data_IF_479443286157
#
_entry.id   IF_479443286157
#
_cell.length_a   1.000
_cell.length_b   1.000
_cell.length_c   1.000
_cell.angle_alpha   90.00
_cell.angle_beta   90.00
_cell.angle_gamma   90.00
#
_symmetry.space_group_name_H-M   'P 1'
#
loop_
_entity.id
_entity.type
_entity.pdbx_description
1 polymer ?
#
# COMPACT_ATOMS: atom_id res chain seq x y z
N UNK A 1 -23.44 -8.70 -19.20
CA UNK A 1 -22.92 -10.27 -19.36
C UNK A 1 -22.70 -10.33 -20.48
N UNK A 2 -20.99 -11.01 -20.63
CA UNK A 2 -20.19 -11.20 -21.38
C UNK A 2 -21.09 -12.34 -22.83
N UNK A 3 -20.48 -12.19 -23.70
CA UNK A 3 -21.35 -12.55 -24.91
C UNK A 3 -20.59 -13.79 -25.56
N UNK A 4 -20.11 -14.84 -25.50
CA UNK A 4 -19.95 -15.94 -26.00
C UNK A 4 -20.15 -16.27 -27.45
N UNK A 5 -20.82 -15.89 -27.91
CA UNK A 5 -21.46 -15.49 -29.75
C UNK A 5 -20.54 -15.04 -30.22
N UNK A 6 -20.76 -13.51 -29.64
CA UNK A 6 -19.22 -12.94 -30.72
C UNK A 6 -17.68 -13.63 -30.12
N UNK A 7 -17.40 -14.06 -29.38
CA UNK A 7 -15.79 -14.78 -29.55
C UNK A 7 -15.73 -15.73 -30.33
N UNK A 8 -17.42 -16.74 -31.07
CA UNK A 8 -16.43 -17.72 -31.61
C UNK A 8 -16.88 -17.13 -33.37
N UNK A 9 -17.77 -16.15 -33.14
CA UNK A 9 -18.22 -15.40 -34.80
C UNK A 9 -17.75 -13.93 -35.23
N UNK A 10 -17.11 -13.47 -34.28
CA UNK A 10 -16.76 -12.52 -34.45
C UNK A 10 -15.01 -12.37 -34.23
N UNK A 11 -14.32 -13.07 -34.28
CA UNK A 11 -12.87 -13.41 -34.15
C UNK A 11 -12.51 -12.60 -32.91
N UNK A 12 -13.52 -12.73 -31.69
CA UNK A 12 -12.73 -11.87 -30.90
C UNK A 12 -12.26 -13.00 -29.91
N UNK A 13 -11.10 -12.06 -29.58
CA UNK A 13 -9.75 -13.02 -28.64
C UNK A 13 -9.73 -12.89 -27.47
N UNK A 14 -9.96 -13.88 -26.57
CA UNK A 14 -10.30 -13.59 -24.64
C UNK A 14 -8.96 -14.65 -24.51
N UNK A 15 -8.50 -13.65 -23.53
CA UNK A 15 -6.96 -14.46 -23.21
C UNK A 15 -6.86 -14.28 -21.50
N UNK A 16 -7.26 -14.88 -20.70
CA UNK A 16 -7.45 -15.11 -19.26
C UNK A 16 -5.89 -15.87 -18.79
N UNK A 17 -5.23 -14.89 -18.08
CA UNK A 17 -3.77 -14.67 -17.66
C UNK A 17 -3.73 -14.86 -16.26
N UNK A 18 -3.14 -16.08 -15.99
CA UNK A 18 -3.28 -15.84 -14.35
C UNK A 18 -2.09 -15.65 -13.69
N UNK A 19 -1.68 -14.24 -13.14
CA UNK A 19 -0.30 -13.66 -12.06
C UNK A 19 0.60 -13.25 -13.56
N UNK A 20 1.72 -12.57 -12.56
CA UNK A 20 3.11 -12.34 -13.14
C UNK A 20 3.53 -13.51 -13.19
N UNK A 21 5.17 -13.85 -14.10
CA UNK A 21 5.81 -15.16 -14.06
C UNK A 21 7.25 -14.12 -13.72
N UNK A 22 8.28 -15.05 -13.34
CA UNK A 22 9.17 -14.97 -13.12
C UNK A 22 10.05 -13.09 -14.07
N UNK A 23 9.52 -13.08 -15.27
CA UNK A 23 10.37 -12.34 -15.64
C UNK A 23 9.56 -10.67 -15.81
N UNK A 24 8.47 -11.25 -15.97
CA UNK A 24 7.98 -9.66 -15.39
C UNK A 24 8.12 -8.99 -13.97
N UNK A 25 8.57 -10.18 -12.68
CA UNK A 25 9.02 -9.40 -11.57
C UNK A 25 10.48 -8.71 -11.86
N UNK A 26 11.18 -9.54 -12.57
CA UNK A 26 12.31 -8.95 -12.56
C UNK A 26 12.58 -7.58 -13.42
N UNK A 27 11.39 -7.41 -14.94
CA UNK A 27 11.52 -6.45 -15.29
C UNK A 27 11.01 -5.03 -14.68
N UNK A 28 9.95 -5.48 -13.90
CA UNK A 28 9.32 -4.69 -12.40
C UNK A 28 10.28 -4.12 -11.67
N UNK A 29 10.78 -5.11 -11.10
CA UNK A 29 12.24 -4.50 -10.64
C UNK A 29 13.61 -3.95 -10.98
N UNK A 30 14.03 -4.04 -12.19
CA UNK A 30 14.57 -3.10 -13.25
C UNK A 30 14.30 -1.88 -12.90
N UNK A 31 12.59 -1.71 -13.53
CA UNK A 31 11.79 -0.37 -13.73
C UNK A 31 12.40 0.29 -12.66
N UNK A 32 11.69 -0.40 -11.66
CA UNK A 32 12.04 0.43 -10.10
C UNK A 32 13.49 0.41 -9.25
N UNK A 33 14.13 0.14 -9.67
CA UNK A 33 15.55 0.52 -9.73
C UNK A 33 16.15 1.55 -10.50
N UNK A 34 15.24 1.57 -11.77
CA UNK A 34 15.49 2.63 -12.96
C UNK A 34 14.97 3.85 -12.43
N UNK A 35 14.00 4.17 -11.60
CA UNK A 35 13.40 4.88 -11.26
C UNK A 35 12.07 5.03 -12.40
N UNK A 36 11.85 4.34 -13.06
CA UNK A 36 10.88 4.35 -13.96
C UNK A 36 9.58 4.28 -13.14
N UNK A 37 9.55 3.09 -12.67
CA UNK A 37 8.11 2.87 -11.67
C UNK A 37 8.72 3.12 -10.31
N UNK A 38 7.68 3.56 -9.31
CA UNK A 38 7.67 3.50 -8.06
C UNK A 38 6.29 3.36 -7.80
N UNK A 39 6.41 2.20 -7.06
CA UNK A 39 5.56 1.36 -6.58
C UNK A 39 4.90 2.53 -5.10
N UNK A 40 5.50 3.37 -4.43
CA UNK A 40 5.18 3.74 -3.11
C UNK A 40 3.89 4.63 -3.31
N UNK A 41 3.53 5.03 -4.37
CA UNK A 41 2.48 5.98 -4.03
C UNK A 41 0.98 4.77 -3.96
N UNK A 42 1.43 3.41 -4.13
CA UNK A 42 0.28 2.65 -3.81
C UNK A 42 0.01 2.97 -2.62
N UNK A 43 0.75 2.65 -1.53
CA UNK A 43 0.89 2.73 0.00
C UNK A 43 0.07 3.77 0.46
N UNK A 44 -1.34 3.44 0.66
CA UNK A 44 -2.02 4.41 1.65
C UNK A 44 -2.11 4.63 3.02
N UNK A 45 -2.25 3.24 3.50
CA UNK A 45 -2.05 3.13 4.72
C UNK A 45 -0.96 2.51 5.64
N UNK A 46 -0.86 2.39 6.73
CA UNK A 46 0.51 1.92 8.00
C UNK A 46 -0.31 1.95 8.73
N UNK A 47 -0.41 0.26 9.24
CA UNK A 47 -0.49 -0.20 10.75
C UNK A 47 -0.20 -1.25 11.47
N UNK A 48 0.02 -1.91 12.50
CA UNK A 48 0.24 -3.16 13.18
C UNK A 48 -0.11 -4.20 12.64
N UNK A 49 0.30 -5.68 12.95
CA UNK A 49 -0.46 -6.51 13.34
C UNK A 49 -1.74 -7.15 14.05
N UNK A 50 -1.89 -6.06 14.98
CA UNK A 50 -3.19 -6.12 15.52
C UNK A 50 -4.09 -5.50 14.92
N UNK A 51 -3.73 -4.95 13.05
CA UNK A 51 -4.98 -4.51 13.21
C UNK A 51 -5.13 -4.90 11.89
N UNK A 52 -4.97 -6.32 11.28
CA UNK A 52 -4.68 -7.06 10.42
C UNK A 52 -6.21 -7.80 10.49
N UNK A 53 -6.89 -8.53 11.27
CA UNK A 53 -7.88 -8.71 11.77
C UNK A 53 -9.17 -8.11 10.83
N UNK A 54 -9.65 -7.06 11.35
CA UNK A 54 -10.26 -6.11 11.21
C UNK A 54 -10.23 -5.38 9.36
N UNK A 55 -9.00 -5.07 9.32
CA UNK A 55 -8.10 -4.97 8.26
C UNK A 55 -8.74 -5.67 6.80
N UNK A 56 -8.68 -7.17 7.04
CA UNK A 56 -9.28 -7.98 6.17
C UNK A 56 -10.65 -7.87 5.92
N UNK A 57 -10.81 -8.46 7.24
CA UNK A 57 -12.50 -8.20 7.46
C UNK A 57 -13.52 -6.94 6.49
N UNK A 58 -13.22 -5.87 6.40
CA UNK A 58 -13.46 -4.44 6.11
C UNK A 58 -13.02 -4.41 4.91
N UNK A 59 -12.22 -4.71 4.23
CA UNK A 59 -10.65 -4.55 2.90
C UNK A 59 -11.58 -3.56 1.45
N UNK A 60 -13.04 -4.42 1.72
CA UNK A 60 -13.43 -3.66 0.68
C UNK A 60 -14.25 -2.67 0.68
N UNK A 61 -14.27 -1.92 1.95
CA UNK A 61 -14.97 -0.78 2.39
C UNK A 61 -13.68 0.14 3.06
N UNK A 62 -12.57 -0.05 3.28
CA UNK A 62 -11.63 0.80 3.91
C UNK A 62 -11.17 1.45 2.41
N UNK A 63 -11.20 2.87 1.50
CA UNK A 63 -10.48 3.44 1.08
C UNK A 63 -9.31 3.23 0.75
N UNK A 64 -8.95 3.48 -0.81
CA UNK A 64 -7.54 3.73 -1.11
C UNK A 64 -6.49 2.37 -1.32
N UNK A 65 -5.23 2.37 -1.42
CA UNK A 65 -4.69 1.46 -2.27
C UNK A 65 -3.79 0.62 -1.20
N UNK A 66 -2.66 0.27 -1.17
CA UNK A 66 -2.21 -0.78 -0.47
C UNK A 66 -1.95 -0.48 1.22
N UNK A 67 -2.34 -1.63 1.85
CA UNK A 67 -2.47 -1.32 3.63
C UNK A 67 -1.14 -1.88 4.18
N UNK A 68 -0.27 -1.54 4.04
CA UNK A 68 1.51 -1.87 4.82
C UNK A 68 0.94 -2.55 6.15
N UNK A 69 1.56 -3.38 6.88
CA UNK A 69 1.38 -3.80 8.07
C UNK A 69 2.44 -4.12 8.11
N UNK A 70 2.96 -3.78 9.58
CA UNK A 70 4.62 -4.11 10.26
C UNK A 70 3.89 -5.13 11.06
N UNK A 71 4.16 -6.14 11.11
CA UNK A 71 4.00 -7.80 11.88
C UNK A 71 4.39 -7.62 13.31
N UNK A 72 5.46 -6.75 13.79
CA UNK A 72 6.04 -6.72 14.93
C UNK A 72 5.69 -5.40 15.45
N UNK A 73 4.63 -4.60 14.91
CA UNK A 73 4.21 -3.45 15.74
C UNK A 73 2.61 -3.66 16.20
N UNK A 74 2.28 -2.88 17.03
CA UNK A 74 0.71 -2.37 17.95
C UNK A 74 0.84 -0.94 17.42
N UNK A 75 0.00 -1.19 16.08
CA UNK A 75 -0.67 0.39 15.84
C UNK A 75 -1.83 0.22 14.89
N UNK A 76 -3.16 0.84 14.88
CA UNK A 76 -4.25 1.30 14.04
C UNK A 76 -3.87 1.12 12.76
N UNK A 77 -4.63 1.15 11.65
CA UNK A 77 -4.71 0.96 10.68
C UNK A 77 -4.51 2.56 10.40
N UNK A 78 -3.98 3.34 9.83
CA UNK A 78 -3.64 4.69 9.59
C UNK A 78 -3.49 5.35 7.69
N UNK A 79 -4.87 6.10 7.88
CA UNK A 79 -3.93 6.73 6.50
C UNK A 79 -2.50 7.73 6.53
N UNK A 80 -2.34 7.70 5.35
CA UNK A 80 -1.00 8.35 5.48
C UNK A 80 -1.49 10.04 5.09
N UNK A 81 -2.55 10.39 5.05
CA UNK A 81 -3.12 11.76 5.11
C UNK A 81 -4.03 11.87 6.68
N UNK A 82 -4.34 11.38 7.43
CA UNK A 82 -5.03 11.35 8.68
C UNK A 82 -3.32 11.17 9.37
N UNK A 83 -2.02 11.41 9.33
CA UNK A 83 -1.11 11.55 10.14
C UNK A 83 -1.13 13.06 10.74
N UNK A 84 -1.38 13.94 10.16
CA UNK A 84 -1.44 15.18 10.14
C UNK A 84 -2.60 15.51 11.71
N UNK A 85 -3.69 15.34 11.31
CA UNK A 85 -4.83 15.44 11.87
C UNK A 85 -4.36 14.67 13.48
N UNK A 86 -3.77 13.53 13.26
CA UNK A 86 -3.53 12.77 14.52
C UNK A 86 -2.42 13.02 15.29
N UNK A 87 -1.25 13.89 14.39
CA UNK A 87 -0.76 14.42 15.00
C UNK A 87 -0.58 15.73 16.09
N UNK A 88 -2.27 15.98 16.09
CA UNK A 88 -2.62 17.30 16.95
C UNK A 88 -2.50 16.52 17.86
N UNK A 89 -2.43 15.52 18.43
CA UNK A 89 -2.85 14.92 20.06
C UNK A 89 -1.79 13.56 19.95
N UNK A 90 -1.28 13.17 19.13
CA UNK A 90 -0.12 12.39 19.13
C UNK A 90 1.30 12.83 18.48
N UNK A 91 2.15 12.94 19.55
CA UNK A 91 3.45 13.50 18.62
C UNK A 91 4.13 12.46 17.83
N UNK A 92 3.88 11.02 18.10
CA UNK A 92 4.27 9.86 17.17
C UNK A 92 3.83 10.29 15.89
N UNK A 93 2.71 10.84 15.74
CA UNK A 93 1.99 10.89 14.07
C UNK A 93 2.54 12.00 13.87
N UNK A 94 2.55 13.35 14.40
CA UNK A 94 2.85 14.54 14.14
C UNK A 94 4.63 14.50 13.33
N UNK A 95 5.10 13.81 13.90
CA UNK A 95 6.84 13.54 13.59
C UNK A 95 6.31 12.42 11.99
N UNK A 96 5.52 11.62 12.34
CA UNK A 96 5.46 10.83 10.47
C UNK A 96 4.76 11.64 9.72
N UNK A 97 4.01 12.75 9.97
CA UNK A 97 2.96 14.11 9.09
C UNK A 97 4.39 14.69 8.44
N UNK A 98 5.20 15.36 9.48
CA UNK A 98 6.03 15.92 8.81
C UNK A 98 7.26 15.68 8.01
N UNK A 99 8.02 13.82 8.17
CA UNK A 99 8.49 13.24 7.74
C UNK A 99 7.58 12.84 6.16
N UNK A 100 6.74 12.70 6.31
CA UNK A 100 5.61 12.54 4.59
C UNK A 100 5.38 13.51 3.83
N UNK A 101 5.51 14.34 4.74
CA UNK A 101 5.34 15.84 3.77
C UNK A 101 6.46 16.36 2.78
N UNK A 102 7.62 16.25 3.64
CA UNK A 102 8.90 16.57 2.63
C UNK A 102 9.36 15.13 1.64
N UNK A 103 8.43 14.22 2.10
CA UNK A 103 8.44 12.97 0.78
C UNK A 103 7.39 13.27 -0.29
N UNK A 104 6.80 14.29 0.04
CA UNK A 104 5.43 14.13 -1.41
C UNK A 104 4.58 13.64 -0.64
N UNK A 105 3.81 13.50 0.63
CA UNK A 105 3.15 13.00 1.23
C UNK A 105 3.10 11.23 1.27
N UNK A 106 4.22 11.16 0.68
CA UNK A 106 3.86 9.38 0.18
C UNK A 106 5.11 8.40 1.57
N UNK A 107 4.85 7.48 1.93
CA UNK A 107 5.64 6.59 2.57
C UNK A 107 7.09 6.88 1.75
N UNK A 108 8.17 6.70 3.07
CA UNK A 108 9.39 7.01 2.73
C UNK A 108 10.21 5.66 3.70
N UNK A 109 11.25 5.65 3.20
CA UNK A 109 12.54 5.09 4.42
C UNK A 109 12.86 5.66 5.07
N UNK A 110 12.51 7.49 5.52
CA UNK A 110 13.10 7.61 7.17
C UNK A 110 11.38 7.60 8.04
N UNK A 111 10.60 7.34 6.97
CA UNK A 111 8.89 7.06 7.91
C UNK A 111 9.05 6.02 7.87
N UNK A 112 9.51 4.83 7.43
CA UNK A 112 9.69 3.43 8.23
C UNK A 112 10.70 3.64 9.31
N UNK A 113 11.87 3.77 8.86
CA UNK A 113 12.82 3.94 9.85
C UNK A 113 12.24 4.73 11.27
N UNK A 114 11.66 5.84 11.45
CA UNK A 114 11.32 6.28 12.35
C UNK A 114 10.08 5.01 12.94
N UNK A 115 8.97 5.04 12.24
CA UNK A 115 7.71 3.44 12.43
C UNK A 115 8.57 2.57 13.45
N UNK A 116 10.23 2.01 12.83
CA UNK A 116 10.41 1.18 13.49
C UNK A 116 11.29 1.23 14.99
N UNK A 117 11.44 2.37 14.75
CA UNK A 117 12.41 2.67 16.44
C UNK A 117 11.31 3.05 17.13
N UNK A 118 10.02 3.56 17.22
CA UNK A 118 9.13 4.57 17.99
C UNK A 118 7.76 3.65 17.90
N UNK A 119 7.20 2.77 17.35
CA UNK A 119 5.99 2.27 17.37
C UNK A 119 5.92 1.46 18.58
N UNK A 120 5.24 0.93 19.04
CA UNK A 120 4.89 0.15 19.73
C UNK A 120 5.01 -1.43 19.00
N UNK A 121 5.61 -1.96 20.27
CA UNK A 121 5.92 -3.42 19.64
C UNK A 121 4.42 -4.49 20.35
N UNK A 122 4.33 -5.22 19.71
CA UNK A 122 3.02 -6.65 20.14
C UNK A 122 3.69 -7.79 21.54
#
# INVERSE_FOLDING_TARGET
>A
LFNFYNVHYESHHVVGTSGGNTDDMIESLEMMAQGTLNPVFMITHVGGLNAVPETTIKLDTIPGGKKLIYTHKKLDLVAITDFAERGKTDPFYARLAEICQRHGNLWSKEAEDYLLAHAPEI
#
